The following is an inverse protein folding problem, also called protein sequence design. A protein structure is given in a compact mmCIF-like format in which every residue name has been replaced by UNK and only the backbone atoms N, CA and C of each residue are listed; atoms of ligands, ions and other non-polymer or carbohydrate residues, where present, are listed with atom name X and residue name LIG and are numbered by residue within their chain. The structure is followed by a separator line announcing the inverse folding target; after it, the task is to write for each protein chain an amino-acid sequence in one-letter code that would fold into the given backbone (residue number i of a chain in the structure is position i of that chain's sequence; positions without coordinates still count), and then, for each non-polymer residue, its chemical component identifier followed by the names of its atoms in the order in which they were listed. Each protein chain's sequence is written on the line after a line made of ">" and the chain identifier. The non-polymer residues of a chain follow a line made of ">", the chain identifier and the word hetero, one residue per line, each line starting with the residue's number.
data_IF_799488918146
#
_entry.id   IF_799488918146
#
_cell.length_a   1.000
_cell.length_b   1.000
_cell.length_c   1.000
_cell.angle_alpha   90.00
_cell.angle_beta   90.00
_cell.angle_gamma   90.00
#
_symmetry.space_group_name_H-M   'P 1'
#
loop_
_entity.id
_entity.type
_entity.pdbx_description
1 polymer ?
#
# COMPACT_ATOMS: atom_id res chain seq x y z
N UNK A 1 -16.31 -2.18 -17.22
CA UNK A 1 -15.84 -3.38 -15.74
C UNK A 1 -15.84 -2.68 -14.37
N UNK A 2 -16.16 -3.16 -13.38
CA UNK A 2 -15.98 -2.52 -12.34
C UNK A 2 -14.43 -3.03 -11.70
N UNK A 3 -13.58 -2.28 -11.26
CA UNK A 3 -12.14 -2.30 -10.88
C UNK A 3 -12.05 -3.02 -9.43
N UNK A 4 -11.39 -3.83 -9.30
CA UNK A 4 -11.21 -4.59 -7.94
C UNK A 4 -10.92 -3.24 -6.72
N UNK A 5 -11.76 -3.77 -5.86
CA UNK A 5 -11.41 -2.51 -4.81
C UNK A 5 -10.56 -2.96 -3.59
N UNK A 6 -9.38 -2.21 -3.16
CA UNK A 6 -8.81 -2.41 -2.69
C UNK A 6 -9.01 -2.74 -1.53
N UNK A 7 -8.50 -3.62 -0.30
CA UNK A 7 -9.26 -4.09 0.82
C UNK A 7 -8.19 -3.89 1.72
N UNK A 8 -6.85 -4.28 1.47
CA UNK A 8 -6.06 -4.55 2.22
C UNK A 8 -4.70 -4.71 1.59
N UNK A 9 -3.35 -4.10 2.22
CA UNK A 9 -2.25 -3.48 1.71
C UNK A 9 -0.73 -3.84 3.08
N UNK A 10 -0.12 -4.11 2.37
CA UNK A 10 0.98 -4.66 3.20
C UNK A 10 2.43 -3.62 2.81
N UNK A 11 2.87 -3.35 3.32
CA UNK A 11 3.83 -2.13 2.76
C UNK A 11 5.42 -2.79 3.94
N UNK A 12 6.51 -2.88 3.22
CA UNK A 12 7.46 -3.72 4.02
C UNK A 12 9.04 -2.96 3.62
N UNK A 13 9.82 -2.58 4.48
CA UNK A 13 11.47 -2.44 3.93
C UNK A 13 11.93 -3.47 3.54
N UNK A 14 13.22 -3.46 2.63
CA UNK A 14 14.09 -4.50 2.66
C UNK A 14 15.44 -3.65 2.63
N UNK A 15 16.97 -3.54 2.66
CA UNK A 15 17.95 -3.52 2.27
C UNK A 15 18.09 -2.51 1.02
N UNK A 16 17.46 -3.23 -0.26
CA UNK A 16 17.36 -2.63 -1.34
C UNK A 16 16.05 -1.58 -1.76
N UNK A 17 15.15 -1.71 -1.11
CA UNK A 17 13.72 -1.06 -1.69
C UNK A 17 12.53 -1.46 -0.70
N UNK A 18 12.08 -0.47 -0.72
CA UNK A 18 10.45 -0.83 -0.41
C UNK A 18 9.31 -1.80 -1.42
N UNK A 19 9.07 -2.72 -0.40
CA UNK A 19 8.14 -3.71 -1.33
C UNK A 19 6.42 -3.50 -0.53
N UNK A 20 5.61 -4.31 -1.50
CA UNK A 20 4.37 -4.10 -1.49
C UNK A 20 3.72 -5.17 -1.89
N UNK A 21 2.54 -5.49 -1.17
CA UNK A 21 1.31 -6.72 -1.04
C UNK A 21 -0.41 -5.93 -1.57
N UNK A 22 -0.90 -6.09 -2.39
CA UNK A 22 -2.40 -5.51 -2.19
C UNK A 22 -3.13 -6.28 -2.65
N UNK A 23 -4.11 -6.23 -1.75
CA UNK A 23 -5.53 -7.56 -1.68
C UNK A 23 -6.58 -6.93 -2.45
N UNK A 24 -6.59 -7.01 -3.06
CA UNK A 24 -7.51 -7.03 -4.26
C UNK A 24 -9.24 -7.39 -3.75
N UNK A 25 -10.33 -6.86 -3.90
CA UNK A 25 -12.14 -8.05 -3.92
C UNK A 25 -12.47 -7.65 -5.43
N UNK A 26 -12.60 -8.93 -5.46
CA UNK A 26 -13.14 -10.46 -4.51
C UNK A 26 -12.04 -11.46 -4.87
N UNK A 27 -10.70 -10.91 -4.23
CA UNK A 27 -9.61 -12.07 -3.93
C UNK A 27 -8.68 -12.01 -4.76
N UNK A 28 -7.75 -11.19 -5.50
CA UNK A 28 -6.93 -11.12 -6.13
C UNK A 28 -5.95 -10.63 -5.32
N UNK A 29 -4.37 -10.57 -5.45
CA UNK A 29 -3.26 -9.95 -5.00
C UNK A 29 -2.51 -9.60 -5.94
N UNK A 30 -1.59 -8.12 -6.05
CA UNK A 30 -0.51 -7.71 -6.53
C UNK A 30 0.42 -7.56 -5.39
N UNK A 31 1.70 -8.17 -5.93
CA UNK A 31 2.83 -7.89 -5.20
C UNK A 31 3.51 -7.10 -5.83
N UNK A 32 4.70 -6.59 -5.24
CA UNK A 32 5.91 -5.57 -6.00
C UNK A 32 6.59 -5.07 -5.69
N UNK A 33 7.50 -4.18 -6.11
CA UNK A 33 8.39 -2.91 -5.36
C UNK A 33 7.47 -1.68 -5.63
N UNK A 34 7.60 -0.82 -4.38
CA UNK A 34 7.18 0.81 -4.32
C UNK A 34 7.76 1.09 -5.54
N UNK A 35 7.57 1.94 -6.39
CA UNK A 35 8.51 2.49 -7.41
C UNK A 35 8.88 3.95 -6.92
N UNK A 36 10.35 4.32 -6.87
CA UNK A 36 10.72 5.75 -6.83
C UNK A 36 10.98 6.18 -5.45
N UNK A 37 10.45 5.02 -4.62
CA UNK A 37 10.67 5.43 -3.23
C UNK A 37 12.15 4.53 -2.81
N UNK A 38 13.29 5.28 -2.22
CA UNK A 38 14.42 4.65 -1.79
C UNK A 38 14.73 3.94 -0.69
N UNK A 39 14.89 3.18 -0.52
CA UNK A 39 14.99 2.20 1.15
C UNK A 39 15.34 2.74 2.48
N UNK A 40 15.87 4.14 2.46
CA UNK A 40 15.85 4.66 3.37
C UNK A 40 15.17 6.29 3.80
N UNK A 41 14.23 5.83 2.85
CA UNK A 41 12.60 6.99 2.93
C UNK A 41 12.26 6.51 4.27
N UNK A 42 11.46 7.67 5.43
CA UNK A 42 10.89 7.51 6.33
C UNK A 42 9.88 6.50 5.93
N UNK A 43 9.20 5.67 6.80
CA UNK A 43 7.83 5.08 6.55
C UNK A 43 7.15 5.78 6.59
N UNK A 44 6.66 7.04 7.17
CA UNK A 44 5.80 7.96 6.32
C UNK A 44 5.48 8.26 4.82
N UNK A 45 6.66 8.44 4.93
CA UNK A 45 6.77 9.10 3.33
C UNK A 45 6.52 7.86 2.37
N UNK A 46 7.15 6.82 2.49
CA UNK A 46 6.56 5.27 2.22
C UNK A 46 5.26 5.36 2.10
N UNK A 47 4.56 5.43 2.89
CA UNK A 47 2.81 5.32 3.21
C UNK A 47 2.45 6.68 2.44
N UNK A 48 2.98 7.39 2.25
CA UNK A 48 2.34 8.55 1.01
C UNK A 48 2.49 7.89 -0.01
N UNK A 49 3.99 8.15 -0.47
CA UNK A 49 4.32 6.69 -2.05
C UNK A 49 3.34 5.94 -2.27
N UNK A 50 2.83 4.79 -1.43
CA UNK A 50 2.22 4.14 -1.29
C UNK A 50 0.67 4.13 -1.94
N UNK A 51 0.35 5.12 -1.34
CA UNK A 51 -1.39 5.84 -1.23
C UNK A 51 -0.87 6.39 -2.78
N UNK A 52 -0.36 7.32 -3.28
CA UNK A 52 -0.49 7.89 -4.60
C UNK A 52 -0.16 7.24 -5.74
N UNK A 53 0.65 5.82 -5.10
CA UNK A 53 1.04 4.61 -6.27
C UNK A 53 -0.81 3.60 -6.19
N UNK A 54 -1.18 3.30 -5.45
CA UNK A 54 -2.53 2.61 -5.65
C UNK A 54 -3.31 3.44 -6.10
N UNK A 55 -3.54 5.08 -6.02
CA UNK A 55 -4.48 6.21 -6.60
C UNK A 55 -3.99 6.03 -7.50
N UNK A 56 -3.09 5.95 -8.64
CA UNK A 56 -2.56 5.87 -10.09
C UNK A 56 -2.86 4.63 -10.54
N UNK A 57 -2.68 3.24 -10.27
CA UNK A 57 -2.95 2.17 -11.00
C UNK A 57 -3.80 1.30 -10.12
N UNK A 58 -4.49 1.71 -9.52
CA UNK A 58 -5.73 0.51 -8.63
C UNK A 58 -7.03 1.90 -8.66
N UNK A 59 -6.70 3.11 -9.34
CA UNK A 59 -7.56 4.04 -8.89
C UNK A 59 -8.04 4.34 -7.44
N UNK A 60 -7.58 3.91 -6.68
CA UNK A 60 -7.83 4.02 -5.08
C UNK A 60 -8.45 4.92 -4.52
N UNK A 61 -9.29 5.30 -3.85
CA UNK A 61 -10.04 7.01 -3.57
C UNK A 61 -10.29 6.55 -1.75
N UNK A 62 -9.26 5.38 -1.46
CA UNK A 62 -10.08 5.91 0.08
C UNK A 62 -8.70 6.32 0.55
N UNK A 63 -8.64 5.75 2.10
CA UNK A 63 -7.72 6.37 3.14
C UNK A 63 -7.08 4.53 3.31
N UNK A 64 -6.04 4.47 4.21
CA UNK A 64 -5.25 3.80 5.09
C UNK A 64 -5.35 3.87 6.39
N UNK A 65 -5.86 2.71 6.71
CA UNK A 65 -5.49 2.83 8.39
C UNK A 65 -4.32 2.01 9.09
N UNK A 66 -3.37 2.24 9.63
CA UNK A 66 -1.93 1.76 9.28
C UNK A 66 -1.73 0.81 10.78
N UNK A 67 -1.45 -0.11 10.83
CA UNK A 67 -0.80 -0.90 12.22
C UNK A 67 0.91 -1.23 11.76
N UNK A 68 1.77 -1.58 12.70
CA UNK A 68 2.90 -1.71 12.35
C UNK A 68 2.82 -3.17 12.45
N UNK A 69 3.06 -3.81 11.96
CA UNK A 69 3.04 -5.58 12.25
C UNK A 69 4.56 -6.64 12.28
N UNK A 70 5.52 -5.74 12.17
CA UNK A 70 6.96 -6.47 12.69
C UNK A 70 7.66 -4.93 12.46
N UNK A 71 9.62 -5.49 12.59
CA UNK A 71 10.27 -4.92 12.31
C UNK A 71 10.28 -4.50 10.52
N UNK A 72 10.57 -3.02 10.32
CA UNK A 72 10.53 -3.12 9.00
C UNK A 72 9.31 -3.19 7.92
N UNK A 73 8.03 -3.96 8.88
CA UNK A 73 6.56 -4.33 8.25
C UNK A 73 5.41 -3.62 8.51
N UNK A 74 4.75 -3.15 8.01
CA UNK A 74 3.48 -2.21 8.00
C UNK A 74 2.32 -2.45 7.21
N UNK A 75 1.37 -3.23 7.73
CA UNK A 75 -0.24 -3.28 7.13
C UNK A 75 -1.00 -1.86 7.23
N UNK A 76 -1.82 -1.84 6.45
CA UNK A 76 -2.99 -1.22 6.25
C UNK A 76 -4.51 -1.96 6.09
N UNK A 77 -5.91 -1.64 6.62
CA UNK A 77 -7.03 -2.12 6.25
C UNK A 77 -7.27 -0.44 5.38
N UNK A 78 -7.91 -0.79 3.99
CA UNK A 78 -8.87 0.54 3.32
C UNK A 78 -10.06 0.75 4.44
N UNK A 79 -10.16 1.99 4.32
CA UNK A 79 -10.72 2.79 4.70
C UNK A 79 -11.61 3.40 3.35
N UNK A 80 -13.15 3.53 3.61
CA UNK A 80 -13.81 4.66 3.20
C UNK A 80 -13.39 6.05 2.95
N UNK A 81 -13.24 6.72 1.92
CA UNK A 81 -13.07 8.17 1.88
C UNK A 81 -14.20 8.54 2.83
N UNK A 82 -13.96 9.30 3.59
CA UNK A 82 -14.75 10.01 4.54
C UNK A 82 -15.77 10.45 4.10
N UNK A 83 -17.14 10.58 4.60
CA UNK A 83 -18.09 11.16 4.38
C UNK A 83 -18.23 12.26 5.47
#
# INVERSE_FOLDING_TARGET
>A
MNRPAVKYVLLYRTPTRWRISVAEIPDAFGCGHLPGTAPDVPVEDAQQDLLRHLRRHWQFTGGLSWEQTGPDSWAANAVAPGG
#
